data_IF_331777549986
#
_entry.id   IF_331777549986
#
_cell.length_a   1.000
_cell.length_b   1.000
_cell.length_c   1.000
_cell.angle_alpha   90.00
_cell.angle_beta   90.00
_cell.angle_gamma   90.00
#
_symmetry.space_group_name_H-M   'P 1'
#
loop_
_entity.id
_entity.type
_entity.pdbx_description
1 polymer ?
#
# COMPACT_ATOMS: atom_id res chain seq x y z
N UNK A 1 -8.78 13.72 -1.08
CA UNK A 1 -7.36 12.49 -1.08
C UNK A 1 -6.52 12.98 -0.33
N UNK A 2 -6.40 12.24 1.51
CA UNK A 2 -5.86 12.50 2.57
C UNK A 2 -5.01 11.28 2.63
N UNK A 3 -3.59 11.60 2.81
CA UNK A 3 -2.48 10.81 2.88
C UNK A 3 -1.82 10.82 4.83
N UNK A 4 -2.27 10.08 5.10
CA UNK A 4 -1.50 10.23 6.39
C UNK A 4 -0.68 9.19 7.28
N UNK A 5 0.29 9.45 7.59
CA UNK A 5 1.99 8.74 7.81
C UNK A 5 1.43 7.77 9.03
N UNK A 6 1.64 6.27 8.88
CA UNK A 6 1.83 5.45 9.53
C UNK A 6 3.14 5.48 10.49
N UNK A 7 3.16 5.88 12.00
CA UNK A 7 4.05 5.88 12.84
C UNK A 7 4.94 4.85 12.64
N UNK A 8 6.17 4.51 12.66
CA UNK A 8 7.27 3.57 12.33
C UNK A 8 7.80 3.43 13.63
N UNK A 9 7.78 1.89 14.17
CA UNK A 9 8.30 1.19 15.13
C UNK A 9 10.22 0.94 15.00
N UNK A 10 10.62 0.84 15.83
CA UNK A 10 12.47 0.27 16.02
C UNK A 10 12.63 -0.08 15.19
N UNK A 11 13.56 0.10 13.58
CA UNK A 11 13.99 -0.35 12.81
C UNK A 11 15.62 -1.11 12.90
N UNK A 12 15.64 -2.06 12.61
CA UNK A 12 17.21 -2.64 12.63
C UNK A 12 18.09 -1.52 11.55
N UNK A 13 19.30 -1.25 11.68
CA UNK A 13 20.14 -0.54 11.08
C UNK A 13 20.80 -2.00 10.11
N UNK A 14 21.05 -1.34 8.75
CA UNK A 14 22.41 -2.12 7.93
C UNK A 14 23.65 -2.24 8.28
N UNK A 15 23.91 -3.51 8.50
CA UNK A 15 25.64 -3.64 9.18
C UNK A 15 26.61 -4.22 8.40
N UNK A 16 27.42 -4.10 8.43
CA UNK A 16 28.44 -4.67 7.18
C UNK A 16 28.73 -5.91 7.61
N UNK A 17 28.31 -7.04 8.44
CA UNK A 17 28.37 -8.23 8.07
C UNK A 17 27.21 -9.05 7.29
N UNK A 18 26.31 -7.77 7.54
CA UNK A 18 24.50 -8.49 6.60
C UNK A 18 24.89 -8.96 5.16
N UNK A 19 24.67 -9.98 4.97
CA UNK A 19 24.44 -10.87 3.43
C UNK A 19 22.59 -10.19 2.91
N UNK A 20 22.74 -10.47 1.54
CA UNK A 20 20.92 -9.90 1.35
C UNK A 20 20.19 -10.65 1.48
N UNK A 21 20.61 -12.27 2.29
CA UNK A 21 19.24 -13.00 2.65
C UNK A 21 19.15 -12.57 4.12
N UNK A 22 19.79 -11.65 5.13
CA UNK A 22 19.86 -11.46 6.07
C UNK A 22 18.90 -9.78 5.72
N UNK A 23 19.28 -8.90 4.97
CA UNK A 23 18.68 -8.01 5.02
C UNK A 23 17.03 -8.31 3.94
N UNK A 24 16.75 -9.30 3.08
CA UNK A 24 15.41 -9.87 3.04
C UNK A 24 14.21 -10.31 4.00
N UNK A 25 15.10 -10.91 4.59
CA UNK A 25 14.41 -11.26 6.21
C UNK A 25 14.08 -10.67 7.04
N UNK A 26 15.11 -9.55 7.29
CA UNK A 26 14.50 -8.15 7.81
C UNK A 26 14.27 -7.57 7.02
N UNK A 27 13.75 -7.25 6.27
CA UNK A 27 13.13 -5.98 5.09
C UNK A 27 13.52 -4.97 5.04
N UNK A 28 14.84 -4.81 5.19
CA UNK A 28 16.05 -3.59 5.19
C UNK A 28 16.98 -3.41 4.63
N UNK A 29 17.06 -2.01 3.80
CA UNK A 29 18.14 -1.81 2.85
C UNK A 29 16.65 -1.78 1.53
N UNK A 30 17.63 -2.58 0.39
CA UNK A 30 17.13 -3.04 -0.73
C UNK A 30 15.65 -3.50 -0.67
N UNK A 31 15.42 -4.25 0.27
CA UNK A 31 14.18 -5.06 0.71
C UNK A 31 12.80 -4.25 1.68
N UNK A 32 13.64 -2.80 2.16
CA UNK A 32 12.54 -2.39 2.99
C UNK A 32 11.08 -2.23 1.87
N UNK A 33 10.36 -2.36 2.36
CA UNK A 33 9.05 -2.20 1.84
C UNK A 33 7.85 -1.00 2.19
N UNK A 34 7.80 -0.47 1.39
CA UNK A 34 6.11 0.84 1.72
C UNK A 34 4.88 0.01 1.74
N UNK A 35 3.97 0.50 2.31
CA UNK A 35 2.78 -0.03 2.01
C UNK A 35 1.92 1.44 1.95
N UNK A 36 0.72 1.22 1.07
CA UNK A 36 0.27 2.37 0.79
C UNK A 36 -1.29 1.55 1.04
N UNK A 37 -2.02 2.16 2.16
CA UNK A 37 -3.63 1.40 1.76
C UNK A 37 -4.68 2.76 2.27
N UNK A 38 -5.48 2.40 1.51
CA UNK A 38 -6.38 3.04 0.79
C UNK A 38 -7.76 2.89 0.74
N UNK A 39 -8.18 3.43 1.37
CA UNK A 39 -9.83 3.36 2.39
C UNK A 39 -10.91 4.10 1.51
N UNK A 40 -11.81 3.92 0.81
CA UNK A 40 -12.61 4.85 -0.20
C UNK A 40 -14.35 3.92 0.74
N UNK A 41 -15.27 4.68 0.82
CA UNK A 41 -16.27 4.19 0.42
C UNK A 41 -17.27 4.21 -0.94
N UNK A 42 -17.48 3.14 -1.25
CA UNK A 42 -18.33 2.82 -2.48
C UNK A 42 -19.03 1.93 -2.78
N UNK A 43 -20.22 1.83 -4.12
CA UNK A 43 -20.86 0.73 -4.00
C UNK A 43 -20.16 -0.67 -4.67
N UNK A 44 -20.52 -1.98 -3.80
CA UNK A 44 -19.47 -2.83 -3.43
C UNK A 44 -19.75 -3.82 -5.02
N UNK A 45 -21.09 -3.58 -5.79
CA UNK A 45 -21.47 -4.21 -6.89
C UNK A 45 -20.46 -4.14 -7.71
N UNK A 46 -19.71 -2.99 -7.97
CA UNK A 46 -18.45 -2.87 -8.86
C UNK A 46 -16.93 -3.67 -8.47
N UNK A 47 -16.74 -4.30 -7.43
CA UNK A 47 -16.02 -4.80 -6.96
C UNK A 47 -14.76 -5.46 -7.99
N UNK A 48 -15.14 -6.54 -8.43
CA UNK A 48 -14.46 -7.18 -9.18
C UNK A 48 -13.91 -6.43 -10.62
N UNK A 49 -14.50 -5.53 -10.95
CA UNK A 49 -14.35 -4.23 -12.24
C UNK A 49 -13.28 -3.56 -11.33
N UNK A 50 -13.63 -3.02 -10.34
CA UNK A 50 -12.25 -2.69 -9.09
C UNK A 50 -11.06 -3.32 -9.31
N UNK A 51 -11.36 -4.48 -8.62
CA UNK A 51 -10.41 -5.56 -8.66
C UNK A 51 -9.41 -5.67 -9.71
N UNK A 52 -10.34 -5.90 -11.08
CA UNK A 52 -9.49 -6.13 -12.14
C UNK A 52 -8.83 -5.13 -12.78
N UNK A 53 -9.34 -3.85 -12.54
CA UNK A 53 -8.35 -2.64 -12.99
C UNK A 53 -7.53 -2.20 -12.23
N UNK A 54 -7.58 -2.81 -10.70
CA UNK A 54 -6.35 -2.68 -9.94
C UNK A 54 -4.96 -4.10 -10.37
N UNK A 55 -5.61 -4.86 -10.35
CA UNK A 55 -4.86 -6.13 -10.91
C UNK A 55 -3.81 -5.65 -12.60
N UNK A 56 -4.81 -5.09 -13.28
CA UNK A 56 -3.79 -5.06 -14.22
C UNK A 56 -2.58 -3.98 -13.91
N UNK A 57 -3.01 -2.38 -13.40
CA UNK A 57 -2.08 -1.79 -12.68
C UNK A 57 -0.82 -2.37 -12.01
N UNK A 58 -1.20 -3.54 -10.82
CA UNK A 58 -0.43 -4.09 -10.53
C UNK A 58 0.63 -5.18 -11.37
N UNK A 59 0.10 -5.72 -12.38
CA UNK A 59 0.90 -6.43 -13.61
C UNK A 59 2.34 -5.94 -13.90
N UNK A 60 1.85 -4.29 -14.38
CA UNK A 60 2.03 -3.67 -15.30
C UNK A 60 3.69 -2.60 -13.98
N UNK A 61 3.10 -2.52 -13.14
CA UNK A 61 4.35 -2.18 -12.56
C UNK A 61 5.02 -2.63 -11.29
N UNK A 62 4.92 -4.47 -10.87
CA UNK A 62 5.37 -5.22 -10.42
C UNK A 62 5.01 -4.57 -8.91
N UNK A 63 4.10 -4.40 -8.34
CA UNK A 63 4.04 -4.65 -7.05
C UNK A 63 3.05 -5.52 -6.18
N UNK A 64 2.60 -5.67 -4.90
CA UNK A 64 1.95 -6.70 -4.36
C UNK A 64 0.81 -6.24 -4.16
N UNK A 65 -0.22 -6.63 -4.00
CA UNK A 65 -1.91 -6.11 -4.26
C UNK A 65 -2.64 -6.70 -3.47
N UNK A 66 -3.50 -6.07 -2.45
CA UNK A 66 -4.68 -6.95 -1.42
C UNK A 66 -5.58 -5.61 -2.09
N UNK A 67 -6.81 -6.88 -2.32
CA UNK A 67 -8.54 -5.44 -2.52
C UNK A 67 -9.05 -6.36 -1.66
N UNK A 68 -10.15 -5.66 -0.27
CA UNK A 68 -11.28 -6.65 0.44
C UNK A 68 -12.11 -5.54 0.01
N UNK A 69 -14.06 -6.07 0.87
CA UNK A 69 -14.19 -5.13 1.00
C UNK A 69 -15.40 -5.39 2.09
N UNK A 70 -14.90 -4.71 3.16
CA UNK A 70 -15.29 -5.39 4.71
C UNK A 70 -15.76 -3.55 5.50
N UNK A 71 -16.86 -3.68 6.13
CA UNK A 71 -16.79 -2.41 7.09
C UNK A 71 -17.79 -1.70 6.13
N UNK A 72 -18.29 -1.61 5.24
CA UNK A 72 -19.41 -0.88 3.91
C UNK A 72 -17.96 -0.15 3.22
N UNK A 73 -16.75 -0.72 3.43
CA UNK A 73 -16.08 0.70 3.01
C UNK A 73 -14.82 -0.81 1.76
N UNK A 74 -14.15 0.04 0.88
CA UNK A 74 -12.84 -0.95 0.39
C UNK A 74 -11.76 -0.62 0.98
N UNK A 75 -10.52 -1.87 0.77
CA UNK A 75 -9.70 -1.49 1.48
C UNK A 75 -8.34 -2.34 0.66
N UNK A 76 -7.80 -1.31 0.23
CA UNK A 76 -6.58 -1.33 -1.04
C UNK A 76 -5.48 -1.60 -0.29
N UNK A 77 -4.82 -2.23 -0.41
CA UNK A 77 -3.17 -2.04 0.02
C UNK A 77 -2.16 -3.03 -0.82
N UNK A 78 -1.48 -1.30 -1.09
CA UNK A 78 0.08 -2.36 -1.96
C UNK A 78 1.01 -1.67 -1.32
N UNK A 79 1.65 -3.12 -1.39
CA UNK A 79 3.23 -3.15 -1.31
C UNK A 79 4.01 -2.82 -2.14
N UNK A 80 5.07 -2.15 -2.20
CA UNK A 80 6.08 -1.97 -2.87
C UNK A 80 7.23 -2.03 -2.53
N UNK A 81 8.45 -2.42 -3.12
CA UNK A 81 9.87 -2.00 -2.62
C UNK A 81 10.33 -0.36 -2.06
N UNK A 82 10.90 0.58 -1.44
CA UNK A 82 11.12 1.35 -1.01
C UNK A 82 11.69 2.42 -2.08
N UNK A 83 12.80 1.20 -3.06
CA UNK A 83 13.50 1.73 -3.63
C UNK A 83 12.72 1.67 -5.23
N UNK A 84 11.77 1.14 -5.46
CA UNK A 84 10.97 0.82 -7.00
C UNK A 84 10.11 2.37 -7.09
N UNK A 85 9.38 2.68 -6.13
CA UNK A 85 8.71 3.68 -6.52
C UNK A 85 9.08 4.51 -5.43
N UNK A 86 8.28 5.98 -5.73
CA UNK A 86 7.69 6.90 -4.94
C UNK A 86 6.55 6.67 -4.28
N UNK A 87 6.01 6.96 -2.76
CA UNK A 87 4.65 6.81 -2.45
C UNK A 87 3.53 7.27 -3.28
N UNK A 88 4.22 8.99 -3.78
CA UNK A 88 2.81 9.49 -4.09
C UNK A 88 1.75 9.06 -6.13
N UNK A 89 3.46 8.82 -6.60
CA UNK A 89 3.60 7.76 -7.71
C UNK A 89 2.73 6.40 -7.64
N UNK A 90 2.90 5.72 -6.80
CA UNK A 90 2.00 4.60 -6.57
C UNK A 90 0.46 5.23 -6.16
N UNK A 91 0.31 6.25 -4.82
CA UNK A 91 -0.98 6.76 -4.94
C UNK A 91 -1.79 7.06 -5.99
N UNK A 92 -1.26 7.95 -6.77
CA UNK A 92 -1.64 8.51 -8.23
C UNK A 92 -2.14 7.28 -8.97
N UNK A 93 -1.51 6.38 -9.46
CA UNK A 93 -1.91 5.24 -10.05
C UNK A 93 -3.24 4.58 -9.98
N UNK A 94 -2.87 4.12 -8.33
CA UNK A 94 -4.27 3.43 -7.85
C UNK A 94 -5.26 4.23 -7.64
N UNK A 95 -4.99 5.55 -7.57
CA UNK A 95 -6.56 6.68 -7.30
C UNK A 95 -6.81 6.74 -9.12
N UNK A 96 -5.75 6.71 -10.17
CA UNK A 96 -6.87 6.52 -11.43
C UNK A 96 -7.15 5.28 -12.22
N UNK A 97 -6.67 4.40 -11.65
CA UNK A 97 -7.76 3.16 -11.48
C UNK A 97 -8.78 3.35 -11.18
N UNK A 98 -8.67 3.08 -9.75
CA UNK A 98 -10.38 3.38 -8.63
C UNK A 98 -11.26 4.68 -9.54
N UNK A 99 -10.38 5.57 -10.09
CA UNK A 99 -11.79 6.51 -10.81
C UNK A 99 -12.39 6.23 -11.91
N UNK A 100 -11.28 5.45 -12.75
CA UNK A 100 -11.80 4.71 -13.81
C UNK A 100 -13.14 4.30 -13.71
N UNK A 101 -13.03 3.15 -12.89
CA UNK A 101 -14.57 2.15 -12.34
C UNK A 101 -15.42 2.87 -11.51
N UNK A 102 -14.88 3.56 -10.77
CA UNK A 102 -16.01 4.49 -9.45
C UNK A 102 -16.33 5.79 -9.91
N UNK A 103 -15.54 6.45 -10.92
CA UNK A 103 -15.69 7.85 -10.89
C UNK A 103 -15.40 8.41 -9.52
N UNK A 104 -15.28 10.01 -9.52
CA UNK A 104 -14.67 10.49 -8.35
C UNK A 104 -15.20 10.24 -6.84
N UNK A 105 -14.14 9.20 -6.39
CA UNK A 105 -14.39 9.30 -4.42
C UNK A 105 -13.50 9.77 -3.44
N UNK A 106 -13.90 10.04 -2.51
CA UNK A 106 -12.80 10.46 -1.66
C UNK A 106 -11.79 9.60 -0.65
N UNK A 107 -10.53 9.77 -1.41
CA UNK A 107 -9.72 8.50 -0.64
C UNK A 107 -8.89 8.58 0.64
N UNK A 108 -8.99 8.13 1.55
CA UNK A 108 -8.24 7.99 2.52
C UNK A 108 -7.11 7.16 2.64
N UNK A 109 -5.86 7.92 2.80
CA UNK A 109 -4.63 6.73 2.42
C UNK A 109 -3.91 6.49 3.91
N UNK A 110 -3.73 5.58 4.33
CA UNK A 110 -2.28 5.11 5.69
C UNK A 110 -1.08 4.76 5.02
N UNK A 111 0.37 5.49 4.73
CA UNK A 111 1.19 5.48 3.70
C UNK A 111 2.25 5.04 5.39
N UNK A 112 3.43 4.48 5.15
CA UNK A 112 4.44 4.15 6.21
C UNK A 112 4.99 2.57 5.60
N UNK A 113 6.42 2.28 6.90
CA UNK A 113 6.61 1.14 6.48
C UNK A 113 5.68 -0.27 6.56
N UNK A 114 5.79 -1.32 5.26
CA UNK A 114 5.13 -2.34 5.26
C UNK A 114 5.60 -3.52 6.76
N UNK A 115 6.65 -3.29 7.02
CA UNK A 115 6.98 -4.18 8.00
C UNK A 115 7.42 -3.69 9.65
N UNK A 116 7.90 -2.26 9.64
CA UNK A 116 8.26 -1.73 10.96
C UNK A 116 7.33 -0.65 11.11
N UNK A 117 6.03 -0.70 10.39
CA UNK A 117 4.60 0.86 10.30
C UNK A 117 4.23 -0.38 11.86
N UNK A 118 3.70 0.94 12.79
CA UNK A 118 2.46 0.54 13.88
C UNK A 118 1.20 0.73 13.19
N UNK A 119 0.78 -0.27 12.53
CA UNK A 119 -0.04 -0.32 12.00
C UNK A 119 -1.73 -0.23 12.77
N UNK A 120 -1.26 -1.06 13.55
CA UNK A 120 -2.39 -1.68 15.12
C UNK A 120 -2.94 -0.09 15.32
N UNK A 121 -1.92 0.79 15.74
CA UNK A 121 -2.19 2.33 16.28
C UNK A 121 -3.09 3.24 15.42
N UNK A 122 -2.94 3.35 14.26
CA UNK A 122 -3.69 3.44 12.90
C UNK A 122 -5.20 3.00 13.06
N UNK A 123 -5.47 2.09 13.27
CA UNK A 123 -6.91 1.31 13.10
C UNK A 123 -7.52 1.65 14.47
N UNK A 124 -6.95 1.28 15.78
CA UNK A 124 -7.33 1.64 16.72
C UNK A 124 -7.78 3.37 17.51
N UNK A 125 -8.16 4.01 16.22
CA UNK A 125 -8.62 5.56 16.57
C UNK A 125 -10.03 5.66 15.75
#
# INVERSE_FOLDING_TARGET
>A
MTVISVPDLAKPQVKSHHKARHLKKMAIGPFAQTCAEIRFVADIEKFDEVDAELANTQQQQGWELFIAYFNEQYHVAINFFTEQAELDAVIELANAAIVKVLGDVELQVLAGDANYGDWDSCYSN
#
